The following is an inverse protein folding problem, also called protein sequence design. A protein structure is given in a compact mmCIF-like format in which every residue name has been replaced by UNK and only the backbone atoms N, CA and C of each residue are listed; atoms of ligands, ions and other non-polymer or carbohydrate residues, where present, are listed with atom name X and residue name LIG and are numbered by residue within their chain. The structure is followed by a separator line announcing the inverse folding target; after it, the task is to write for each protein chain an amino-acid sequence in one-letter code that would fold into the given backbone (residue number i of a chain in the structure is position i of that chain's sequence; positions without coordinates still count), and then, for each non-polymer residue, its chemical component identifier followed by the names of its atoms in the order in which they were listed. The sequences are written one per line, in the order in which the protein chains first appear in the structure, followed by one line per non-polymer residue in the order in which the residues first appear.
data_IF_334195797447
#
_entry.id   IF_334195797447
#
_cell.length_a   1.000
_cell.length_b   1.000
_cell.length_c   1.000
_cell.angle_alpha   90.00
_cell.angle_beta   90.00
_cell.angle_gamma   90.00
#
_symmetry.space_group_name_H-M   'P 1'
#
loop_
_entity.id
_entity.type
_entity.pdbx_description
1 polymer ?
2 water ?
#
# COMPACT_ATOMS: atom_id res chain seq x y z
C UNK A 1 -76.22 24.05 83.24
N UNK A 2 -75.79 23.25 84.36
CA UNK A 2 -74.37 23.17 84.67
C UNK A 2 -73.75 22.00 83.94
N UNK A 3 -74.51 20.93 83.73
CA UNK A 3 -74.02 19.76 83.03
C UNK A 3 -73.63 20.11 81.60
N UNK A 4 -74.42 20.96 80.95
CA UNK A 4 -74.04 21.44 79.63
C UNK A 4 -72.84 22.37 79.69
N UNK A 5 -72.72 23.14 80.77
CA UNK A 5 -71.59 24.05 80.93
C UNK A 5 -70.28 23.27 81.11
N UNK A 6 -70.29 22.30 82.04
CA UNK A 6 -69.11 21.45 82.21
C UNK A 6 -68.77 20.70 80.94
N UNK A 7 -69.79 20.36 80.14
CA UNK A 7 -69.54 19.67 78.88
C UNK A 7 -68.74 20.54 77.92
N UNK A 8 -69.19 21.77 77.69
CA UNK A 8 -68.52 22.64 76.72
C UNK A 8 -67.13 23.02 77.19
N UNK A 9 -66.97 23.33 78.48
CA UNK A 9 -65.66 23.72 79.00
C UNK A 9 -64.67 22.57 78.88
N UNK A 10 -65.10 21.36 79.27
CA UNK A 10 -64.22 20.19 79.13
C UNK A 10 -63.94 19.89 77.67
N UNK A 11 -64.90 20.14 76.78
CA UNK A 11 -64.65 19.97 75.35
C UNK A 11 -63.71 21.04 74.83
N UNK A 12 -63.75 22.24 75.38
CA UNK A 12 -62.84 23.30 74.96
C UNK A 12 -61.42 23.04 75.46
N UNK A 13 -61.29 22.54 76.69
CA UNK A 13 -59.96 22.23 77.22
C UNK A 13 -59.35 21.05 76.48
N UNK A 14 -60.16 20.06 76.12
CA UNK A 14 -59.66 18.96 75.30
C UNK A 14 -59.30 19.44 73.90
N UNK A 15 -60.07 20.39 73.36
CA UNK A 15 -59.75 20.95 72.06
C UNK A 15 -58.46 21.78 72.11
N UNK A 16 -58.19 22.43 73.24
CA UNK A 16 -56.94 23.15 73.38
C UNK A 16 -55.77 22.19 73.55
N UNK A 17 -55.98 21.10 74.29
CA UNK A 17 -54.91 20.15 74.52
C UNK A 17 -54.51 19.41 73.25
N UNK A 18 -55.48 19.13 72.37
CA UNK A 18 -55.13 18.52 71.08
C UNK A 18 -54.46 19.53 70.16
N UNK A 19 -54.79 20.81 70.31
CA UNK A 19 -54.21 21.83 69.46
C UNK A 19 -52.76 22.10 69.83
N UNK A 20 -52.43 22.11 71.11
CA UNK A 20 -51.04 22.34 71.52
C UNK A 20 -50.17 21.13 71.18
N UNK A 21 -50.74 19.92 71.26
CA UNK A 21 -50.00 18.74 70.81
C UNK A 21 -49.92 18.70 69.28
N UNK A 22 -50.94 19.21 68.60
CA UNK A 22 -50.88 19.31 67.15
C UNK A 22 -49.84 20.33 66.71
N UNK A 23 -49.69 21.42 67.46
CA UNK A 23 -48.71 22.44 67.11
C UNK A 23 -47.30 21.97 67.44
N UNK A 24 -47.10 21.38 68.61
CA UNK A 24 -45.78 20.88 68.97
C UNK A 24 -45.30 19.82 67.98
N UNK A 25 -46.21 18.97 67.51
CA UNK A 25 -45.84 17.99 66.49
C UNK A 25 -45.53 18.66 65.16
N UNK A 26 -46.30 19.70 64.82
CA UNK A 26 -46.05 20.41 63.57
C UNK A 26 -44.79 21.25 63.65
N UNK A 27 -44.52 21.84 64.82
CA UNK A 27 -43.27 22.59 64.99
C UNK A 27 -42.05 21.65 65.01
N UNK A 28 -42.24 20.41 65.48
CA UNK A 28 -41.13 19.48 65.53
C UNK A 28 -40.81 18.91 64.15
N UNK A 29 -41.84 18.69 63.33
CA UNK A 29 -41.62 18.22 61.97
C UNK A 29 -41.18 19.34 61.03
N UNK A 30 -41.52 20.59 61.35
CA UNK A 30 -41.09 21.71 60.52
C UNK A 30 -39.58 21.84 60.49
N UNK A 31 -38.94 21.78 61.67
CA UNK A 31 -37.49 21.89 61.73
C UNK A 31 -36.79 20.70 61.09
N UNK A 32 -37.45 19.54 61.06
CA UNK A 32 -36.82 18.36 60.47
C UNK A 32 -36.80 18.44 58.95
N UNK A 33 -37.94 18.80 58.33
CA UNK A 33 -37.99 18.86 56.88
C UNK A 33 -37.30 20.11 56.35
N UNK A 34 -37.22 21.18 57.15
CA UNK A 34 -36.43 22.33 56.75
C UNK A 34 -34.94 22.01 56.75
N UNK A 35 -34.50 21.13 57.64
CA UNK A 35 -33.13 20.65 57.59
C UNK A 35 -32.90 19.80 56.35
N UNK A 36 -33.78 18.82 56.11
CA UNK A 36 -33.65 17.99 54.92
C UNK A 36 -33.70 18.80 53.64
N UNK A 37 -34.45 19.91 53.65
CA UNK A 37 -34.45 20.81 52.50
C UNK A 37 -33.10 21.47 52.32
N UNK A 38 -32.39 21.76 53.40
CA UNK A 38 -31.06 22.33 53.29
C UNK A 38 -30.07 21.30 52.77
N UNK A 39 -30.23 20.03 53.19
CA UNK A 39 -29.37 18.97 52.65
C UNK A 39 -29.59 18.79 51.16
N UNK A 40 -30.85 18.77 50.72
CA UNK A 40 -31.14 18.55 49.31
C UNK A 40 -30.66 19.70 48.45
N UNK A 41 -30.61 20.92 49.00
CA UNK A 41 -30.11 22.06 48.25
C UNK A 41 -28.60 21.99 48.06
N UNK A 42 -27.88 21.48 49.07
CA UNK A 42 -26.44 21.33 48.92
C UNK A 42 -26.10 20.21 47.95
N UNK A 43 -26.87 19.12 47.97
CA UNK A 43 -26.62 18.01 47.06
C UNK A 43 -26.98 18.37 45.61
N UNK A 44 -27.94 19.27 45.42
CA UNK A 44 -28.31 19.66 44.06
C UNK A 44 -27.26 20.58 43.45
N UNK A 45 -26.65 21.44 44.26
CA UNK A 45 -25.63 22.34 43.73
C UNK A 45 -24.34 21.60 43.39
N UNK A 46 -23.97 20.62 44.21
CA UNK A 46 -22.78 19.82 43.92
C UNK A 46 -22.99 18.94 42.71
N UNK A 47 -24.18 18.34 42.59
CA UNK A 47 -24.47 17.49 41.45
C UNK A 47 -24.58 18.30 40.16
N UNK A 48 -25.04 19.55 40.25
CA UNK A 48 -25.14 20.38 39.06
C UNK A 48 -23.77 20.80 38.55
N UNK A 49 -22.81 21.00 39.45
CA UNK A 49 -21.45 21.30 39.02
C UNK A 49 -20.78 20.09 38.39
N UNK A 50 -21.10 18.88 38.86
CA UNK A 50 -20.53 17.68 38.26
C UNK A 50 -21.16 17.39 36.91
N UNK A 51 -22.47 17.63 36.78
CA UNK A 51 -23.16 17.36 35.52
C UNK A 51 -22.69 18.30 34.42
N UNK A 52 -22.58 19.59 34.73
CA UNK A 52 -22.09 20.54 33.74
C UNK A 52 -20.61 20.33 33.44
N UNK A 53 -19.87 19.75 34.38
CA UNK A 53 -18.47 19.43 34.13
C UNK A 53 -18.35 18.33 33.07
N UNK A 54 -19.13 17.26 33.22
CA UNK A 54 -19.15 16.21 32.21
C UNK A 54 -19.76 16.70 30.91
N UNK A 55 -20.62 17.72 30.96
CA UNK A 55 -21.23 18.24 29.74
C UNK A 55 -20.19 19.00 28.90
N UNK A 56 -19.29 19.72 29.56
CA UNK A 56 -18.22 20.41 28.84
C UNK A 56 -17.18 19.42 28.34
N UNK A 57 -16.88 18.39 29.14
CA UNK A 57 -15.96 17.35 28.70
C UNK A 57 -16.54 16.46 27.60
N UNK A 58 -17.87 16.51 27.39
CA UNK A 58 -18.48 15.78 26.29
C UNK A 58 -18.41 16.56 24.99
N UNK A 59 -18.51 17.89 25.05
CA UNK A 59 -18.44 18.71 23.85
C UNK A 59 -17.05 18.64 23.23
N UNK A 60 -16.00 18.82 24.05
CA UNK A 60 -14.64 18.77 23.53
C UNK A 60 -14.29 17.38 23.02
N UNK A 61 -14.95 16.35 23.56
CA UNK A 61 -14.69 14.98 23.10
C UNK A 61 -15.42 14.68 21.79
N UNK A 62 -16.58 15.30 21.57
CA UNK A 62 -17.29 15.11 20.31
C UNK A 62 -16.53 15.76 19.15
N UNK A 63 -16.01 16.97 19.36
CA UNK A 63 -15.20 17.63 18.34
C UNK A 63 -13.95 16.81 18.02
N UNK A 64 -13.30 16.27 19.05
CA UNK A 64 -12.14 15.42 18.81
C UNK A 64 -12.52 14.16 18.04
N UNK A 65 -13.70 13.60 18.35
CA UNK A 65 -14.16 12.42 17.62
C UNK A 65 -14.42 12.75 16.15
N UNK A 66 -14.80 14.00 15.85
CA UNK A 66 -15.02 14.39 14.47
C UNK A 66 -13.74 14.29 13.66
N UNK A 67 -12.70 15.03 14.09
CA UNK A 67 -11.46 15.08 13.33
C UNK A 67 -10.82 13.70 13.20
N UNK A 68 -11.02 12.83 14.19
CA UNK A 68 -10.42 11.50 14.14
C UNK A 68 -11.12 10.62 13.09
N UNK A 69 -12.44 10.69 13.01
CA UNK A 69 -13.17 9.91 12.01
C UNK A 69 -12.82 10.35 10.59
N UNK A 70 -12.49 11.64 10.41
CA UNK A 70 -12.12 12.11 9.09
C UNK A 70 -10.79 11.53 8.63
N UNK A 71 -9.77 11.59 9.48
CA UNK A 71 -8.46 11.09 9.09
C UNK A 71 -8.41 9.56 9.09
N UNK A 72 -9.23 8.90 9.92
CA UNK A 72 -9.19 7.45 10.00
C UNK A 72 -9.76 6.81 8.73
N UNK A 73 -10.85 7.35 8.20
CA UNK A 73 -11.45 6.78 6.99
C UNK A 73 -10.58 7.06 5.76
N UNK A 74 -10.05 8.29 5.66
CA UNK A 74 -9.23 8.63 4.50
C UNK A 74 -7.94 7.80 4.46
N UNK A 75 -7.36 7.52 5.62
CA UNK A 75 -6.11 6.80 5.68
C UNK A 75 -6.29 5.29 5.85
N UNK A 76 -7.53 4.81 6.01
CA UNK A 76 -7.77 3.38 6.02
C UNK A 76 -7.81 2.82 4.59
N UNK A 77 -8.44 3.55 3.67
CA UNK A 77 -8.37 3.18 2.26
C UNK A 77 -6.94 3.33 1.75
N UNK A 78 -6.09 4.04 2.49
CA UNK A 78 -4.67 4.13 2.14
C UNK A 78 -3.93 2.85 2.49
N UNK A 79 -4.44 2.07 3.45
CA UNK A 79 -3.81 0.79 3.77
C UNK A 79 -4.08 -0.23 2.66
N UNK A 80 -5.31 -0.24 2.13
CA UNK A 80 -5.64 -1.15 1.04
C UNK A 80 -4.81 -0.84 -0.20
N UNK A 81 -4.46 0.43 -0.42
CA UNK A 81 -3.70 0.78 -1.61
C UNK A 81 -2.23 0.39 -1.47
N UNK A 82 -1.63 0.64 -0.31
CA UNK A 82 -0.23 0.31 -0.12
C UNK A 82 0.00 -1.19 -0.11
N UNK A 83 -0.94 -1.95 0.46
CA UNK A 83 -0.81 -3.41 0.44
C UNK A 83 -0.87 -3.95 -0.97
N UNK A 84 -1.57 -3.27 -1.87
CA UNK A 84 -1.49 -3.63 -3.29
C UNK A 84 -0.21 -3.10 -3.93
N UNK A 85 0.32 -1.98 -3.42
CA UNK A 85 1.61 -1.49 -3.89
C UNK A 85 2.74 -2.43 -3.46
N UNK A 86 2.63 -3.01 -2.27
CA UNK A 86 3.60 -4.00 -1.82
C UNK A 86 3.60 -5.23 -2.73
N UNK A 87 2.43 -5.59 -3.26
CA UNK A 87 2.37 -6.66 -4.26
C UNK A 87 3.01 -6.23 -5.57
N UNK A 88 2.90 -4.94 -5.92
CA UNK A 88 3.50 -4.46 -7.15
C UNK A 88 5.02 -4.47 -7.07
N UNK A 89 5.58 -4.29 -5.88
CA UNK A 89 7.03 -4.40 -5.71
C UNK A 89 7.48 -5.84 -5.96
N UNK A 90 6.69 -6.81 -5.50
CA UNK A 90 7.04 -8.21 -5.71
C UNK A 90 6.99 -8.58 -7.19
N UNK A 91 6.01 -8.07 -7.93
CA UNK A 91 5.91 -8.37 -9.35
C UNK A 91 7.04 -7.73 -10.13
N UNK A 92 7.42 -6.50 -9.78
CA UNK A 92 8.54 -5.84 -10.44
C UNK A 92 9.85 -6.52 -10.11
N UNK A 93 9.98 -7.07 -8.90
CA UNK A 93 11.20 -7.77 -8.53
C UNK A 93 11.35 -9.08 -9.32
N UNK A 94 10.24 -9.77 -9.57
CA UNK A 94 10.29 -11.00 -10.35
C UNK A 94 10.60 -10.71 -11.82
N UNK A 95 9.98 -9.68 -12.38
CA UNK A 95 10.19 -9.37 -13.79
C UNK A 95 11.61 -8.87 -14.04
N UNK A 96 12.22 -8.19 -13.06
CA UNK A 96 13.61 -7.78 -13.22
C UNK A 96 14.55 -8.98 -13.22
N UNK A 97 14.24 -10.00 -12.43
CA UNK A 97 15.07 -11.21 -12.42
C UNK A 97 14.93 -11.99 -13.71
N UNK A 98 13.75 -11.99 -14.32
CA UNK A 98 13.56 -12.71 -15.58
C UNK A 98 14.16 -11.93 -16.75
N UNK A 99 14.02 -10.61 -16.76
CA UNK A 99 14.63 -9.82 -17.83
C UNK A 99 16.14 -9.79 -17.71
N UNK A 100 16.68 -9.97 -16.50
CA UNK A 100 18.14 -10.01 -16.34
C UNK A 100 18.71 -11.31 -16.88
N UNK A 101 18.09 -12.45 -16.50
CA UNK A 101 18.59 -13.73 -16.99
C UNK A 101 18.38 -13.87 -18.50
N UNK A 102 17.38 -13.22 -19.06
CA UNK A 102 17.19 -13.24 -20.50
C UNK A 102 18.22 -12.37 -21.21
N UNK A 103 18.66 -11.29 -20.56
CA UNK A 103 19.70 -10.45 -21.15
C UNK A 103 21.06 -11.13 -21.10
N UNK A 104 21.31 -11.92 -20.05
CA UNK A 104 22.59 -12.61 -19.94
C UNK A 104 22.75 -13.68 -21.01
N UNK A 105 21.71 -14.47 -21.26
CA UNK A 105 21.78 -15.47 -22.31
C UNK A 105 21.79 -14.82 -23.69
N UNK A 106 21.17 -13.64 -23.83
CA UNK A 106 21.23 -12.92 -25.09
C UNK A 106 22.64 -12.38 -25.33
N UNK A 107 23.26 -11.81 -24.30
CA UNK A 107 24.64 -11.32 -24.43
C UNK A 107 25.59 -12.47 -24.70
N UNK A 108 25.35 -13.63 -24.09
CA UNK A 108 26.21 -14.79 -24.31
C UNK A 108 26.11 -15.28 -25.75
N UNK A 109 24.89 -15.33 -26.30
CA UNK A 109 24.73 -15.75 -27.68
C UNK A 109 25.26 -14.70 -28.66
N UNK A 110 25.36 -13.45 -28.25
CA UNK A 110 25.97 -12.44 -29.12
C UNK A 110 27.46 -12.67 -29.27
N UNK A 111 28.13 -13.08 -28.20
CA UNK A 111 29.55 -13.38 -28.27
C UNK A 111 29.83 -14.54 -29.22
N UNK A 112 29.05 -15.61 -29.10
CA UNK A 112 29.27 -16.77 -29.96
C UNK A 112 29.02 -16.44 -31.42
N UNK A 113 27.95 -15.71 -31.71
CA UNK A 113 27.65 -15.35 -33.09
C UNK A 113 28.68 -14.38 -33.67
N UNK A 114 29.23 -13.51 -32.83
CA UNK A 114 30.25 -12.58 -33.31
C UNK A 114 31.54 -13.30 -33.63
N UNK A 115 31.89 -14.32 -32.84
CA UNK A 115 33.09 -15.11 -33.14
C UNK A 115 32.90 -15.87 -34.44
N UNK A 116 31.68 -16.34 -34.70
CA UNK A 116 31.40 -17.02 -35.96
C UNK A 116 31.67 -16.12 -37.16
N UNK A 117 31.14 -14.90 -37.12
CA UNK A 117 31.33 -13.97 -38.23
C UNK A 117 32.80 -13.65 -38.44
N UNK A 118 33.54 -13.50 -37.34
CA UNK A 118 34.97 -13.25 -37.46
C UNK A 118 35.72 -14.48 -37.97
N UNK A 119 35.37 -15.66 -37.46
CA UNK A 119 35.98 -16.89 -37.94
C UNK A 119 35.63 -17.15 -39.40
N UNK A 120 34.45 -16.71 -39.85
CA UNK A 120 34.07 -16.93 -41.24
C UNK A 120 34.65 -15.87 -42.16
N UNK A 121 34.64 -14.60 -41.74
CA UNK A 121 35.23 -13.55 -42.56
C UNK A 121 36.74 -13.72 -42.67
N UNK A 122 37.37 -14.33 -41.66
CA UNK A 122 38.77 -14.72 -41.79
C UNK A 122 38.93 -15.77 -42.88
N UNK A 123 37.98 -16.70 -42.98
CA UNK A 123 38.02 -17.69 -44.04
C UNK A 123 37.71 -17.08 -45.40
N UNK A 124 36.91 -16.01 -45.44
CA UNK A 124 36.63 -15.34 -46.70
C UNK A 124 37.91 -14.73 -47.28
N UNK A 125 38.65 -13.98 -46.46
CA UNK A 125 39.84 -13.31 -46.95
C UNK A 125 40.92 -14.30 -47.33
N UNK A 126 41.08 -15.37 -46.56
CA UNK A 126 42.12 -16.35 -46.84
C UNK A 126 41.84 -17.13 -48.12
N UNK A 127 40.57 -17.50 -48.33
CA UNK A 127 40.23 -18.31 -49.50
C UNK A 127 40.31 -17.49 -50.78
N UNK A 128 39.93 -16.21 -50.73
CA UNK A 128 39.95 -15.39 -51.94
C UNK A 128 41.38 -15.11 -52.38
N UNK A 129 42.28 -14.83 -51.44
CA UNK A 129 43.69 -14.66 -51.81
C UNK A 129 44.27 -15.96 -52.35
N UNK A 130 43.92 -17.09 -51.73
CA UNK A 130 44.36 -18.38 -52.26
C UNK A 130 43.75 -18.67 -53.63
N UNK A 131 42.50 -18.23 -53.86
CA UNK A 131 41.88 -18.41 -55.16
C UNK A 131 42.59 -17.59 -56.23
N UNK A 132 42.92 -16.34 -55.94
CA UNK A 132 43.64 -15.50 -56.90
C UNK A 132 45.05 -16.03 -57.14
N UNK A 133 45.72 -16.46 -56.07
CA UNK A 133 47.06 -17.02 -56.23
C UNK A 133 47.04 -18.30 -57.06
N UNK A 134 45.97 -19.08 -56.97
CA UNK A 134 45.90 -20.34 -57.69
C UNK A 134 45.44 -20.16 -59.12
N UNK A 135 44.69 -19.08 -59.40
CA UNK A 135 44.31 -18.81 -60.79
C UNK A 135 45.51 -18.37 -61.62
N UNK A 136 46.47 -17.68 -61.00
CA UNK A 136 47.69 -17.33 -61.73
C UNK A 136 48.56 -18.56 -61.94
N UNK A 137 48.50 -19.54 -61.02
CA UNK A 137 49.24 -20.77 -61.20
C UNK A 137 48.65 -21.61 -62.32
N UNK A 138 47.33 -21.56 -62.49
CA UNK A 138 46.69 -22.31 -63.58
C UNK A 138 46.98 -21.66 -64.92
N UNK A 139 47.03 -20.32 -64.96
CA UNK A 139 47.32 -19.63 -66.22
C UNK A 139 48.76 -19.85 -66.66
N UNK A 140 49.70 -19.83 -65.70
CA UNK A 140 51.09 -20.10 -66.03
C UNK A 140 51.27 -21.54 -66.50
N UNK A 141 50.56 -22.48 -65.87
CA UNK A 141 50.69 -23.88 -66.24
C UNK A 141 50.05 -24.17 -67.59
N UNK A 142 48.90 -23.54 -67.88
CA UNK A 142 48.27 -23.74 -69.17
C UNK A 142 49.12 -23.17 -70.31
N UNK A 143 49.73 -22.01 -70.08
CA UNK A 143 50.59 -21.40 -71.10
C UNK A 143 51.83 -22.26 -71.35
N UNK A 144 52.38 -22.87 -70.30
CA UNK A 144 53.53 -23.75 -70.49
C UNK A 144 53.14 -25.01 -71.25
N UNK A 145 51.98 -25.58 -70.95
CA UNK A 145 51.51 -26.74 -71.68
C UNK A 145 51.24 -26.42 -73.14
N UNK A 146 50.70 -25.22 -73.40
CA UNK A 146 50.40 -24.83 -74.77
C UNK A 146 51.67 -24.68 -75.60
N UNK A 147 52.70 -24.04 -75.04
CA UNK A 147 53.94 -23.84 -75.78
C UNK A 147 54.64 -25.16 -76.06
N UNK A 148 54.62 -26.08 -75.10
CA UNK A 148 55.24 -27.38 -75.32
C UNK A 148 54.43 -28.20 -76.32
N UNK A 149 53.10 -28.13 -76.23
CA UNK A 149 52.25 -28.80 -77.22
C UNK A 149 52.41 -28.16 -78.59
N UNK A 150 52.72 -26.86 -78.63
CA UNK A 150 52.95 -26.20 -79.92
C UNK A 150 54.19 -26.72 -80.59
N UNK A 151 55.31 -26.79 -79.86
CA UNK A 151 56.56 -27.28 -80.44
C UNK A 151 56.46 -28.75 -80.81
N UNK A 152 55.65 -29.52 -80.09
CA UNK A 152 55.52 -30.95 -80.39
C UNK A 152 54.76 -31.15 -81.70
N UNK A 153 53.62 -30.48 -81.85
CA UNK A 153 52.86 -30.57 -83.08
C UNK A 153 53.63 -29.98 -84.26
N UNK A 154 54.51 -29.01 -83.99
CA UNK A 154 55.33 -28.45 -85.04
C UNK A 154 56.34 -29.46 -85.57
N UNK A 155 57.00 -30.20 -84.68
CA UNK A 155 57.92 -31.23 -85.13
C UNK A 155 57.17 -32.36 -85.83
N UNK A 156 56.02 -32.76 -85.28
CA UNK A 156 55.25 -33.83 -85.88
C UNK A 156 54.80 -33.48 -87.29
N UNK A 157 54.41 -32.23 -87.51
CA UNK A 157 53.99 -31.81 -88.85
C UNK A 157 55.18 -31.66 -89.78
N UNK A 158 56.36 -31.33 -89.24
CA UNK A 158 57.56 -31.22 -90.05
C UNK A 158 58.12 -32.59 -90.42
N UNK A 159 57.92 -33.59 -89.55
CA UNK A 159 58.43 -34.92 -89.85
C UNK A 159 57.59 -35.61 -90.92
N UNK A 160 56.30 -35.29 -91.01
CA UNK A 160 55.48 -35.84 -92.08
C UNK A 160 55.86 -35.23 -93.43
N UNK A 161 56.23 -33.96 -93.45
CA UNK A 161 56.49 -33.25 -94.69
C UNK A 161 57.87 -33.52 -95.27
N UNK A 162 58.73 -34.24 -94.57
CA UNK A 162 60.05 -34.53 -95.11
C UNK A 162 59.97 -35.70 -96.11
C UNK B 1 -71.28 34.16 88.53
N UNK B 2 -72.17 35.23 88.15
CA UNK B 2 -72.35 35.56 86.74
C UNK B 2 -71.07 36.16 86.17
N UNK B 3 -70.31 36.86 87.00
CA UNK B 3 -69.02 37.40 86.59
C UNK B 3 -68.03 36.26 86.37
N UNK B 4 -68.03 35.30 87.30
CA UNK B 4 -67.23 34.09 87.12
C UNK B 4 -67.61 33.36 85.83
N UNK B 5 -68.90 33.40 85.46
CA UNK B 5 -69.33 32.74 84.24
C UNK B 5 -68.70 33.36 83.01
N UNK B 6 -68.79 34.69 82.88
CA UNK B 6 -68.14 35.37 81.77
C UNK B 6 -66.63 35.14 81.80
N UNK B 7 -66.03 35.19 82.98
CA UNK B 7 -64.60 34.93 83.10
C UNK B 7 -64.23 33.57 82.51
N UNK B 8 -64.91 32.52 82.95
CA UNK B 8 -64.59 31.17 82.48
C UNK B 8 -64.85 31.03 80.99
N UNK B 9 -65.98 31.56 80.50
CA UNK B 9 -66.32 31.43 79.08
C UNK B 9 -65.26 32.11 78.23
N UNK B 10 -64.92 33.36 78.57
CA UNK B 10 -63.94 34.10 77.79
C UNK B 10 -62.57 33.44 77.85
N UNK B 11 -62.17 32.95 79.02
CA UNK B 11 -60.86 32.31 79.14
C UNK B 11 -60.79 31.07 78.27
N UNK B 12 -61.80 30.20 78.35
CA UNK B 12 -61.81 28.99 77.54
C UNK B 12 -61.81 29.34 76.06
N UNK B 13 -62.65 30.29 75.64
CA UNK B 13 -62.75 30.62 74.22
C UNK B 13 -61.44 31.18 73.69
N UNK B 14 -60.85 32.13 74.41
CA UNK B 14 -59.58 32.71 73.98
C UNK B 14 -58.47 31.68 73.94
N UNK B 15 -58.40 30.81 74.95
CA UNK B 15 -57.37 29.78 74.98
C UNK B 15 -57.50 28.84 73.79
N UNK B 16 -58.71 28.34 73.54
CA UNK B 16 -58.94 27.45 72.40
C UNK B 16 -58.60 28.14 71.09
N UNK B 17 -59.02 29.40 70.93
CA UNK B 17 -58.78 30.10 69.67
C UNK B 17 -57.29 30.31 69.42
N UNK B 18 -56.55 30.73 70.45
CA UNK B 18 -55.12 30.95 70.29
C UNK B 18 -54.41 29.63 69.99
N UNK B 19 -54.80 28.56 70.68
CA UNK B 19 -54.19 27.26 70.43
C UNK B 19 -54.43 26.78 69.01
N UNK B 20 -55.68 26.86 68.54
CA UNK B 20 -55.97 26.38 67.20
C UNK B 20 -55.34 27.27 66.14
N UNK B 21 -55.20 28.57 66.42
CA UNK B 21 -54.53 29.45 65.46
C UNK B 21 -53.05 29.10 65.35
N UNK B 22 -52.38 28.87 66.48
CA UNK B 22 -50.98 28.43 66.44
C UNK B 22 -50.85 27.11 65.68
N UNK B 23 -51.77 26.18 65.94
CA UNK B 23 -51.72 24.89 65.24
C UNK B 23 -51.90 25.05 63.74
N UNK B 24 -52.85 25.88 63.33
CA UNK B 24 -53.10 26.07 61.90
C UNK B 24 -51.92 26.75 61.21
N UNK B 25 -51.31 27.75 61.87
CA UNK B 25 -50.13 28.39 61.29
C UNK B 25 -48.99 27.39 61.14
N UNK B 26 -48.74 26.58 62.17
CA UNK B 26 -47.68 25.58 62.10
C UNK B 26 -47.94 24.57 61.00
N UNK B 27 -49.19 24.12 60.85
CA UNK B 27 -49.53 23.16 59.82
C UNK B 27 -49.34 23.74 58.42
N UNK B 28 -49.71 25.01 58.24
CA UNK B 28 -49.52 25.65 56.95
C UNK B 28 -48.04 25.76 56.60
N UNK B 29 -47.22 26.19 57.57
CA UNK B 29 -45.78 26.26 57.33
C UNK B 29 -45.20 24.89 56.99
N UNK B 30 -45.64 23.86 57.72
CA UNK B 30 -45.15 22.51 57.47
C UNK B 30 -45.53 22.02 56.07
N UNK B 31 -46.78 22.27 55.67
CA UNK B 31 -47.21 21.88 54.33
C UNK B 31 -46.37 22.58 53.26
N UNK B 32 -46.14 23.88 53.43
CA UNK B 32 -45.38 24.62 52.42
C UNK B 32 -43.94 24.08 52.32
N UNK B 33 -43.29 23.88 53.47
CA UNK B 33 -41.90 23.45 53.43
C UNK B 33 -41.79 22.01 52.93
N UNK B 34 -42.79 21.17 53.21
CA UNK B 34 -42.76 19.81 52.68
C UNK B 34 -42.97 19.79 51.18
N UNK B 35 -43.84 20.67 50.67
CA UNK B 35 -43.97 20.81 49.22
C UNK B 35 -42.65 21.22 48.60
N UNK B 36 -41.98 22.20 49.20
CA UNK B 36 -40.69 22.63 48.69
C UNK B 36 -39.67 21.48 48.72
N UNK B 37 -39.66 20.71 49.80
CA UNK B 37 -38.73 19.59 49.91
C UNK B 37 -39.00 18.55 48.83
N UNK B 38 -40.27 18.24 48.58
CA UNK B 38 -40.60 17.26 47.55
C UNK B 38 -40.17 17.75 46.17
N UNK B 39 -40.38 19.04 45.90
CA UNK B 39 -39.93 19.61 44.62
C UNK B 39 -38.42 19.48 44.48
N UNK B 40 -37.68 19.83 45.54
CA UNK B 40 -36.22 19.75 45.47
C UNK B 40 -35.75 18.31 45.28
N UNK B 41 -36.43 17.36 45.92
CA UNK B 41 -36.06 15.96 45.77
C UNK B 41 -36.29 15.47 44.34
N UNK B 42 -37.42 15.85 43.74
CA UNK B 42 -37.68 15.46 42.36
C UNK B 42 -36.65 16.07 41.41
N UNK B 43 -36.30 17.34 41.64
CA UNK B 43 -35.29 17.98 40.81
C UNK B 43 -33.94 17.28 40.95
N UNK B 44 -33.56 16.92 42.17
CA UNK B 44 -32.30 16.21 42.38
C UNK B 44 -32.31 14.86 41.68
N UNK B 45 -33.43 14.13 41.75
CA UNK B 45 -33.50 12.83 41.10
C UNK B 45 -33.35 12.96 39.59
N UNK B 46 -34.04 13.95 39.00
CA UNK B 46 -33.93 14.16 37.55
C UNK B 46 -32.49 14.51 37.17
N UNK B 47 -31.85 15.40 37.95
CA UNK B 47 -30.48 15.79 37.66
C UNK B 47 -29.54 14.60 37.78
N UNK B 48 -29.76 13.73 38.76
CA UNK B 48 -28.91 12.56 38.92
C UNK B 48 -29.07 11.59 37.74
N UNK B 49 -30.30 11.38 37.29
CA UNK B 49 -30.52 10.54 36.11
C UNK B 49 -29.79 11.10 34.89
N UNK B 50 -29.92 12.42 34.67
CA UNK B 50 -29.27 13.04 33.53
C UNK B 50 -27.75 12.92 33.63
N UNK B 51 -27.20 13.13 34.83
CA UNK B 51 -25.75 13.04 35.00
C UNK B 51 -25.26 11.61 34.79
N UNK B 52 -26.03 10.62 35.23
CA UNK B 52 -25.64 9.22 34.99
C UNK B 52 -25.60 8.92 33.51
N UNK B 53 -26.63 9.34 32.77
CA UNK B 53 -26.63 9.15 31.32
C UNK B 53 -25.43 9.84 30.67
N UNK B 54 -25.15 11.08 31.10
CA UNK B 54 -24.04 11.83 30.53
C UNK B 54 -22.70 11.13 30.80
N UNK B 55 -22.52 10.59 32.00
CA UNK B 55 -21.26 9.93 32.31
C UNK B 55 -21.10 8.63 31.52
N UNK B 56 -22.19 7.88 31.34
CA UNK B 56 -22.11 6.69 30.51
C UNK B 56 -21.72 7.03 29.08
N UNK B 57 -22.38 8.03 28.50
CA UNK B 57 -22.03 8.46 27.15
C UNK B 57 -20.58 8.94 27.08
N UNK B 58 -20.12 9.63 28.13
CA UNK B 58 -18.75 10.14 28.14
C UNK B 58 -17.74 9.00 28.16
N UNK B 59 -18.01 7.95 28.95
CA UNK B 59 -17.09 6.81 28.99
C UNK B 59 -17.04 6.11 27.62
N UNK B 60 -18.21 5.87 27.03
CA UNK B 60 -18.22 5.22 25.72
C UNK B 60 -17.51 6.07 24.66
N UNK B 61 -17.70 7.39 24.72
CA UNK B 61 -17.05 8.28 23.77
C UNK B 61 -15.54 8.34 23.99
N UNK B 62 -15.09 8.26 25.24
CA UNK B 62 -13.65 8.18 25.50
C UNK B 62 -13.06 6.91 24.89
N UNK B 63 -13.75 5.78 25.06
CA UNK B 63 -13.28 4.54 24.44
C UNK B 63 -13.16 4.69 22.93
N UNK B 64 -14.22 5.21 22.29
CA UNK B 64 -14.20 5.39 20.84
C UNK B 64 -13.09 6.34 20.41
N UNK B 65 -12.87 7.41 21.18
CA UNK B 65 -11.84 8.38 20.83
C UNK B 65 -10.45 7.77 20.91
N UNK B 66 -10.18 6.97 21.94
CA UNK B 66 -8.88 6.30 22.04
C UNK B 66 -8.66 5.36 20.87
N UNK B 67 -9.68 4.57 20.54
CA UNK B 67 -9.59 3.68 19.38
C UNK B 67 -9.29 4.46 18.11
N UNK B 68 -9.96 5.60 17.93
CA UNK B 68 -9.78 6.40 16.71
C UNK B 68 -8.38 7.00 16.65
N UNK B 69 -7.86 7.46 17.79
CA UNK B 69 -6.49 7.96 17.83
C UNK B 69 -5.50 6.89 17.36
N UNK B 70 -5.64 5.68 17.92
CA UNK B 70 -4.73 4.60 17.53
C UNK B 70 -4.85 4.28 16.05
N UNK B 71 -6.09 4.22 15.54
CA UNK B 71 -6.30 3.96 14.12
C UNK B 71 -5.62 5.02 13.25
N UNK B 72 -5.78 6.29 13.62
CA UNK B 72 -5.18 7.38 12.84
C UNK B 72 -3.66 7.28 12.83
N UNK B 73 -3.06 6.99 13.99
CA UNK B 73 -1.60 6.89 14.04
C UNK B 73 -1.10 5.74 13.17
N UNK B 74 -1.74 4.57 13.29
CA UNK B 74 -1.30 3.42 12.50
C UNK B 74 -1.48 3.67 11.01
N UNK B 75 -2.56 4.33 10.62
CA UNK B 75 -2.76 4.61 9.21
C UNK B 75 -1.83 5.71 8.70
N UNK B 76 -1.36 6.61 9.57
CA UNK B 76 -0.35 7.57 9.14
C UNK B 76 0.99 6.90 8.88
N UNK B 77 1.40 5.97 9.76
CA UNK B 77 2.64 5.24 9.47
C UNK B 77 2.46 4.40 8.22
N UNK B 78 1.24 3.91 7.98
CA UNK B 78 0.95 3.24 6.71
C UNK B 78 1.11 4.19 5.53
N UNK B 79 0.70 5.45 5.69
CA UNK B 79 0.87 6.43 4.61
C UNK B 79 2.35 6.64 4.28
N UNK B 80 3.19 6.74 5.30
CA UNK B 80 4.63 6.84 5.07
C UNK B 80 5.16 5.62 4.32
N UNK B 81 4.73 4.43 4.75
CA UNK B 81 5.15 3.21 4.06
C UNK B 81 4.68 3.22 2.60
N UNK B 82 3.50 3.77 2.35
CA UNK B 82 2.98 3.84 0.99
C UNK B 82 3.81 4.78 0.13
N UNK B 83 4.22 5.91 0.70
CA UNK B 83 5.12 6.81 -0.02
C UNK B 83 6.40 6.09 -0.42
N UNK B 84 7.03 5.38 0.53
CA UNK B 84 8.25 4.66 0.21
C UNK B 84 8.02 3.59 -0.86
N UNK B 85 6.88 2.89 -0.77
CA UNK B 85 6.56 1.86 -1.75
C UNK B 85 6.38 2.45 -3.13
N UNK B 86 5.75 3.62 -3.23
CA UNK B 86 5.60 4.29 -4.52
C UNK B 86 6.95 4.66 -5.09
N UNK B 87 7.84 5.22 -4.27
CA UNK B 87 9.19 5.53 -4.74
C UNK B 87 9.87 4.29 -5.31
N UNK B 88 9.82 3.19 -4.56
CA UNK B 88 10.48 1.96 -5.01
C UNK B 88 9.85 1.43 -6.30
N UNK B 89 8.52 1.48 -6.41
CA UNK B 89 7.85 1.00 -7.61
C UNK B 89 8.27 1.81 -8.83
N UNK B 90 8.34 3.14 -8.68
CA UNK B 90 8.74 3.98 -9.81
C UNK B 90 10.18 3.68 -10.23
N UNK B 91 11.09 3.57 -9.26
CA UNK B 91 12.48 3.27 -9.59
C UNK B 91 12.59 1.92 -10.30
N UNK B 92 11.89 0.90 -9.79
CA UNK B 92 11.95 -0.42 -10.40
C UNK B 92 11.41 -0.43 -11.81
N UNK B 93 10.28 0.26 -12.03
CA UNK B 93 9.72 0.33 -13.39
C UNK B 93 10.66 1.03 -14.35
N UNK B 94 11.28 2.14 -13.90
CA UNK B 94 12.22 2.86 -14.75
C UNK B 94 13.38 1.96 -15.17
N UNK B 95 14.05 1.35 -14.19
CA UNK B 95 15.21 0.52 -14.55
C UNK B 95 14.80 -0.72 -15.33
N UNK B 96 13.60 -1.24 -15.09
CA UNK B 96 13.14 -2.42 -15.82
C UNK B 96 12.92 -2.09 -17.29
N UNK B 97 12.25 -0.97 -17.57
CA UNK B 97 12.05 -0.59 -18.97
C UNK B 97 13.37 -0.25 -19.64
N UNK B 98 14.30 0.36 -18.91
CA UNK B 98 15.64 0.60 -19.47
C UNK B 98 16.30 -0.71 -19.87
N UNK B 99 16.30 -1.68 -18.96
CA UNK B 99 16.92 -2.97 -19.26
C UNK B 99 16.20 -3.69 -20.38
N UNK B 100 14.88 -3.50 -20.52
CA UNK B 100 14.15 -4.16 -21.60
C UNK B 100 14.50 -3.54 -22.95
N UNK B 101 14.61 -2.21 -23.01
CA UNK B 101 15.12 -1.56 -24.21
C UNK B 101 16.50 -2.11 -24.58
N UNK B 102 17.39 -2.20 -23.59
CA UNK B 102 18.72 -2.73 -23.84
C UNK B 102 18.67 -4.16 -24.35
N UNK B 103 17.78 -4.98 -23.79
CA UNK B 103 17.67 -6.38 -24.18
C UNK B 103 17.21 -6.50 -25.62
N UNK B 104 16.20 -5.73 -26.02
CA UNK B 104 15.72 -5.84 -27.39
C UNK B 104 16.71 -5.26 -28.39
N UNK B 105 17.45 -4.21 -27.99
CA UNK B 105 18.54 -3.72 -28.83
C UNK B 105 19.59 -4.80 -29.05
N UNK B 106 19.99 -5.49 -27.97
CA UNK B 106 20.97 -6.56 -28.12
C UNK B 106 20.43 -7.71 -28.96
N UNK B 107 19.12 -7.98 -28.87
CA UNK B 107 18.54 -9.03 -29.70
C UNK B 107 18.60 -8.66 -31.18
N UNK B 108 18.30 -7.41 -31.52
CA UNK B 108 18.41 -6.98 -32.91
C UNK B 108 19.85 -7.05 -33.39
N UNK B 109 20.80 -6.65 -32.55
CA UNK B 109 22.20 -6.75 -32.92
C UNK B 109 22.61 -8.21 -33.12
N UNK B 110 22.09 -9.11 -32.29
CA UNK B 110 22.37 -10.53 -32.47
C UNK B 110 21.82 -11.04 -33.80
N UNK B 111 20.63 -10.59 -34.16
CA UNK B 111 20.06 -11.00 -35.45
C UNK B 111 20.92 -10.51 -36.61
N UNK B 112 21.41 -9.26 -36.52
CA UNK B 112 22.27 -8.74 -37.58
C UNK B 112 23.58 -9.53 -37.67
N UNK B 113 24.19 -9.84 -36.53
CA UNK B 113 25.41 -10.63 -36.54
C UNK B 113 25.16 -12.03 -37.07
N UNK B 114 24.01 -12.61 -36.75
CA UNK B 114 23.69 -13.94 -37.26
C UNK B 114 23.54 -13.93 -38.78
N UNK B 115 22.85 -12.93 -39.33
CA UNK B 115 22.66 -12.92 -40.78
C UNK B 115 23.98 -12.66 -41.49
N UNK B 116 24.84 -11.80 -40.93
CA UNK B 116 26.13 -11.58 -41.57
C UNK B 116 27.01 -12.83 -41.48
N UNK B 117 26.93 -13.56 -40.37
CA UNK B 117 27.72 -14.78 -40.23
C UNK B 117 27.23 -15.85 -41.21
N UNK B 118 25.91 -15.94 -41.42
CA UNK B 118 25.40 -16.90 -42.39
C UNK B 118 25.81 -16.53 -43.81
N UNK B 119 25.81 -15.22 -44.13
CA UNK B 119 26.29 -14.78 -45.43
C UNK B 119 27.76 -15.16 -45.62
N UNK B 120 28.59 -14.90 -44.61
CA UNK B 120 30.00 -15.25 -44.71
C UNK B 120 30.20 -16.76 -44.82
N UNK B 121 29.36 -17.56 -44.17
CA UNK B 121 29.48 -19.00 -44.28
C UNK B 121 29.10 -19.49 -45.68
N UNK B 122 28.04 -18.94 -46.26
CA UNK B 122 27.73 -19.23 -47.66
C UNK B 122 28.92 -18.88 -48.55
N UNK B 123 29.54 -17.72 -48.30
CA UNK B 123 30.64 -17.28 -49.12
C UNK B 123 31.84 -18.22 -49.00
N UNK B 124 32.16 -18.65 -47.77
CA UNK B 124 33.31 -19.55 -47.61
C UNK B 124 33.02 -20.92 -48.21
N UNK B 125 31.76 -21.36 -48.19
CA UNK B 125 31.43 -22.62 -48.84
C UNK B 125 31.63 -22.52 -50.35
N UNK B 126 31.12 -21.45 -50.95
CA UNK B 126 31.33 -21.24 -52.38
C UNK B 126 32.81 -21.15 -52.72
N UNK B 127 33.58 -20.45 -51.88
CA UNK B 127 35.01 -20.29 -52.15
C UNK B 127 35.75 -21.61 -52.02
N UNK B 128 35.37 -22.45 -51.05
CA UNK B 128 35.99 -23.77 -50.92
C UNK B 128 35.67 -24.65 -52.12
N UNK B 129 34.42 -24.58 -52.61
CA UNK B 129 34.08 -25.33 -53.82
C UNK B 129 34.94 -24.88 -55.00
N UNK B 130 35.00 -23.57 -55.24
CA UNK B 130 35.83 -23.06 -56.33
C UNK B 130 37.29 -23.43 -56.15
N UNK B 131 37.78 -23.44 -54.91
CA UNK B 131 39.18 -23.76 -54.64
C UNK B 131 39.49 -25.21 -54.97
N UNK B 132 38.62 -26.14 -54.54
CA UNK B 132 38.83 -27.54 -54.88
C UNK B 132 38.77 -27.76 -56.38
N UNK B 133 37.85 -27.07 -57.07
CA UNK B 133 37.80 -27.16 -58.52
C UNK B 133 39.09 -26.67 -59.16
N UNK B 134 39.63 -25.55 -58.66
CA UNK B 134 40.88 -25.02 -59.20
C UNK B 134 42.04 -25.97 -58.93
N UNK B 135 42.06 -26.60 -57.76
CA UNK B 135 43.12 -27.56 -57.46
C UNK B 135 43.08 -28.75 -58.39
N UNK B 136 41.87 -29.27 -58.66
CA UNK B 136 41.74 -30.37 -59.61
C UNK B 136 42.21 -29.95 -61.00
N UNK B 137 41.77 -28.78 -61.46
CA UNK B 137 42.17 -28.31 -62.78
C UNK B 137 43.68 -28.13 -62.89
N UNK B 138 44.30 -27.62 -61.82
CA UNK B 138 45.74 -27.39 -61.83
C UNK B 138 46.50 -28.72 -61.84
N UNK B 139 46.02 -29.70 -61.07
CA UNK B 139 46.64 -31.03 -61.12
C UNK B 139 46.56 -31.62 -62.51
N UNK B 140 45.39 -31.54 -63.15
CA UNK B 140 45.24 -32.10 -64.49
C UNK B 140 46.15 -31.39 -65.49
N UNK B 141 46.24 -30.06 -65.40
CA UNK B 141 47.10 -29.33 -66.33
C UNK B 141 48.57 -29.66 -66.11
N UNK B 142 48.99 -29.80 -64.84
CA UNK B 142 50.38 -30.17 -64.58
C UNK B 142 50.68 -31.56 -65.14
N UNK B 143 49.73 -32.49 -65.03
CA UNK B 143 49.93 -33.82 -65.59
C UNK B 143 50.07 -33.75 -67.11
N UNK B 144 49.19 -32.99 -67.77
CA UNK B 144 49.28 -32.86 -69.22
C UNK B 144 50.61 -32.23 -69.63
N UNK B 145 51.05 -31.19 -68.91
CA UNK B 145 52.31 -30.55 -69.24
C UNK B 145 53.48 -31.50 -69.09
N UNK B 146 53.52 -32.25 -67.98
CA UNK B 146 54.60 -33.21 -67.78
C UNK B 146 54.61 -34.26 -68.88
N UNK B 147 53.42 -34.74 -69.28
CA UNK B 147 53.34 -35.73 -70.35
C UNK B 147 53.91 -35.18 -71.66
N UNK B 148 53.43 -34.01 -72.09
CA UNK B 148 53.88 -33.48 -73.37
C UNK B 148 55.35 -33.09 -73.31
N UNK B 149 55.83 -32.63 -72.14
CA UNK B 149 57.24 -32.30 -72.02
C UNK B 149 58.10 -33.55 -72.08
N UNK B 150 57.62 -34.66 -71.52
CA UNK B 150 58.35 -35.91 -71.64
C UNK B 150 58.42 -36.36 -73.09
N UNK B 151 57.30 -36.23 -73.82
CA UNK B 151 57.32 -36.59 -75.24
C UNK B 151 58.26 -35.68 -76.03
N UNK B 152 58.29 -34.39 -75.69
CA UNK B 152 59.17 -33.46 -76.39
C UNK B 152 60.63 -33.75 -76.09
N UNK B 153 60.95 -34.08 -74.84
CA UNK B 153 62.32 -34.47 -74.51
C UNK B 153 62.71 -35.75 -75.24
N UNK B 154 61.76 -36.69 -75.36
CA UNK B 154 62.01 -37.91 -76.11
C UNK B 154 62.35 -37.60 -77.57
N UNK B 155 61.56 -36.76 -78.21
CA UNK B 155 61.82 -36.47 -79.62
C UNK B 155 63.11 -35.65 -79.76
N UNK B 156 63.42 -34.79 -78.79
CA UNK B 156 64.68 -34.04 -78.83
C UNK B 156 65.87 -34.98 -78.76
N UNK B 157 65.85 -35.93 -77.82
CA UNK B 157 66.95 -36.87 -77.69
C UNK B 157 67.04 -37.77 -78.92
N UNK B 158 65.90 -38.15 -79.50
CA UNK B 158 65.94 -38.97 -80.71
C UNK B 158 66.54 -38.20 -81.88
N UNK B 159 66.25 -36.90 -81.97
CA UNK B 159 66.84 -36.09 -83.03
C UNK B 159 68.33 -35.89 -82.80
N UNK B 160 68.75 -35.74 -81.53
CA UNK B 160 70.17 -35.60 -81.24
C UNK B 160 70.93 -36.88 -81.51
N UNK B 161 70.30 -38.03 -81.30
CA UNK B 161 70.96 -39.32 -81.48
C UNK B 161 71.05 -39.75 -82.94
N UNK B 162 70.62 -38.93 -83.89
CA UNK B 162 70.70 -39.28 -85.30
C UNK B 162 72.14 -39.23 -85.82
#
# INVERSE_FOLDING_TARGET
XMDKLREKINAARAETDEAVARAEAAEAKLKEVELQLSLKEQEYESLSRKSEAAESQLEELEEETKQLRLKADNEDIQKTEAEQLSRKVELLEEELETNDKLLRETTEKMRQTDVKAEHFERRVQSLERERDDMEQKLEEMTDKYTKVKAELDEVHQALEDL
XMDKLREKINAARAETDEAVARAEAAEAKLKEVELQLSLKEQEYESLSRKSEAAESQLEELEEETKQLRLKADNEDIQKTEAEQLSRKVELLEEELETNDKLLRETTEKMRQTDVKAEHFERRVQSLERERDDMEQKLEEMTDKYTKVKAELDEVHQALEDL
#
